data_IF_108502167403
#
_entry.id   IF_108502167403
#
_cell.length_a   1.000
_cell.length_b   1.000
_cell.length_c   1.000
_cell.angle_alpha   90.00
_cell.angle_beta   90.00
_cell.angle_gamma   90.00
#
_symmetry.space_group_name_H-M   'P 1'
#
loop_
_entity.id
_entity.type
_entity.pdbx_description
1 polymer ?
#
# COMPACT_ATOMS: atom_id res chain seq x y z
N UNK A 1 28.14 7.39 17.51
CA UNK A 1 27.91 5.79 18.17
C UNK A 1 28.91 5.54 19.34
N UNK A 2 27.99 6.01 20.56
CA UNK A 2 27.92 5.71 21.78
C UNK A 2 27.72 3.75 21.75
N UNK A 3 28.89 3.18 22.15
CA UNK A 3 28.19 1.58 22.32
C UNK A 3 27.52 1.42 23.51
N UNK A 4 26.44 0.83 23.33
CA UNK A 4 25.56 0.68 24.26
C UNK A 4 24.26 1.30 24.83
N UNK A 5 24.22 2.84 23.89
CA UNK A 5 23.32 3.75 24.11
C UNK A 5 22.19 2.99 23.08
N UNK A 6 20.81 2.92 23.33
CA UNK A 6 19.42 2.18 22.87
C UNK A 6 18.94 3.66 22.77
N UNK A 7 19.17 4.67 22.84
CA UNK A 7 18.26 6.03 23.36
C UNK A 7 18.88 6.94 22.76
N UNK A 8 18.35 7.75 21.92
CA UNK A 8 19.18 9.25 21.79
C UNK A 8 17.89 10.53 21.51
N UNK A 9 17.86 11.20 22.34
CA UNK A 9 17.03 12.41 22.31
C UNK A 9 17.90 13.58 21.68
N UNK A 10 17.00 14.43 20.94
CA UNK A 10 17.77 15.96 20.06
C UNK A 10 16.57 17.16 20.57
N UNK A 11 16.55 18.16 20.77
CA UNK A 11 15.91 18.83 20.98
C UNK A 11 16.25 20.16 20.68
N UNK A 12 15.47 21.33 19.90
CA UNK A 12 15.28 22.87 19.53
C UNK A 12 14.68 23.28 20.32
N UNK A 13 14.07 23.01 21.35
CA UNK A 13 12.90 23.28 22.42
C UNK A 13 11.50 23.78 22.00
N UNK A 14 11.52 23.29 20.36
CA UNK A 14 10.26 23.65 19.98
C UNK A 14 9.98 21.85 19.19
N UNK A 15 10.88 21.44 18.70
CA UNK A 15 10.60 19.90 18.45
C UNK A 15 11.63 19.21 19.13
N UNK A 16 11.32 17.77 19.30
CA UNK A 16 11.66 16.93 20.66
C UNK A 16 11.88 15.48 19.25
N UNK A 17 12.95 15.36 18.86
CA UNK A 17 13.25 14.06 17.94
C UNK A 17 14.10 12.32 19.36
N UNK A 18 12.95 11.72 18.69
CA UNK A 18 13.58 10.30 19.99
C UNK A 18 13.80 9.19 18.98
N UNK A 19 15.19 8.93 19.13
CA UNK A 19 15.55 7.66 18.34
C UNK A 19 16.06 6.74 19.06
N UNK A 20 15.64 5.46 18.33
CA UNK A 20 15.82 4.09 18.95
C UNK A 20 17.07 3.32 18.09
N UNK A 21 17.87 3.06 18.64
CA UNK A 21 19.05 2.17 18.04
C UNK A 21 19.75 2.76 17.02
N UNK A 22 19.27 3.48 16.27
CA UNK A 22 19.59 4.00 14.92
C UNK A 22 19.60 5.35 14.80
N UNK A 23 20.29 6.58 13.62
CA UNK A 23 19.99 7.85 13.80
C UNK A 23 19.59 8.06 12.50
N UNK A 24 17.91 7.10 11.93
CA UNK A 24 17.97 7.41 10.94
C UNK A 24 16.06 7.61 10.91
N UNK A 25 16.00 6.98 11.72
CA UNK A 25 14.07 6.42 12.36
C UNK A 25 14.54 7.27 13.26
N UNK A 26 12.95 8.06 13.51
CA UNK A 26 12.62 9.14 15.03
C UNK A 26 11.22 9.41 14.56
N UNK A 27 10.88 9.38 16.12
CA UNK A 27 9.64 9.98 16.48
C UNK A 27 9.89 11.31 16.58
N UNK A 28 8.73 12.31 16.00
CA UNK A 28 9.15 13.79 16.38
C UNK A 28 7.92 14.46 17.04
N UNK A 29 8.28 15.31 17.91
CA UNK A 29 7.72 15.87 18.10
C UNK A 29 7.19 17.50 18.15
N UNK A 30 6.34 18.40 18.18
CA UNK A 30 6.12 19.58 18.28
C UNK A 30 5.54 19.90 19.83
N UNK A 31 6.23 20.29 20.44
CA UNK A 31 6.06 20.58 21.94
C UNK A 31 5.05 21.78 21.84
N UNK A 32 4.64 22.54 21.19
CA UNK A 32 3.47 23.35 21.64
C UNK A 32 2.64 22.91 20.90
N UNK A 33 2.55 21.84 20.02
CA UNK A 33 1.53 21.52 19.37
C UNK A 33 1.06 20.22 19.45
N UNK A 34 1.16 19.75 20.91
CA UNK A 34 1.15 18.02 21.72
C UNK A 34 -0.82 18.18 21.66
N UNK A 35 -1.09 17.02 20.80
CA UNK A 35 -2.43 16.61 20.67
C UNK A 35 -2.33 15.36 22.67
N UNK A 36 -3.70 14.47 22.90
CA UNK A 36 -3.61 14.11 24.14
C UNK A 36 -2.44 12.99 23.49
N UNK A 37 -2.94 12.21 22.45
CA UNK A 37 -2.50 11.04 22.16
C UNK A 37 -1.32 11.34 21.37
N UNK A 38 -0.59 12.02 20.78
CA UNK A 38 0.70 12.15 20.74
C UNK A 38 1.54 12.52 22.30
N UNK A 39 0.83 13.41 23.15
CA UNK A 39 1.57 13.38 24.49
C UNK A 39 1.70 11.89 25.23
N UNK A 40 0.57 10.84 24.80
CA UNK A 40 0.46 9.27 25.54
C UNK A 40 2.35 8.99 25.03
N UNK A 41 2.15 9.14 23.20
CA UNK A 41 3.65 8.45 22.97
C UNK A 41 4.41 9.24 23.31
N UNK A 42 4.61 10.56 24.04
CA UNK A 42 5.65 11.28 24.47
C UNK A 42 6.36 10.25 25.67
N UNK A 43 5.18 10.42 26.27
CA UNK A 43 5.00 10.48 27.58
C UNK A 43 5.86 7.85 27.55
N UNK A 44 5.60 7.90 27.03
CA UNK A 44 5.90 6.32 26.46
C UNK A 44 7.72 6.18 26.43
N UNK A 45 7.69 7.52 25.88
CA UNK A 45 9.39 7.48 25.10
C UNK A 45 9.97 7.96 26.27
N UNK A 46 9.48 9.00 27.11
CA UNK A 46 10.55 9.62 28.02
C UNK A 46 10.30 9.22 29.18
N UNK A 47 9.00 8.52 29.53
CA UNK A 47 9.18 7.93 31.27
C UNK A 47 9.92 6.92 31.38
N UNK A 48 10.52 7.27 33.25
CA UNK A 48 12.06 6.41 33.43
C UNK A 48 11.36 5.16 33.23
N UNK A 49 10.09 4.84 33.80
CA UNK A 49 9.52 3.09 33.85
C UNK A 49 9.74 2.57 32.40
N UNK A 50 9.49 3.08 31.73
CA UNK A 50 8.96 2.84 30.86
C UNK A 50 10.95 2.41 29.41
N UNK A 51 11.59 3.67 29.79
CA UNK A 51 13.11 3.78 29.86
C UNK A 51 14.11 2.45 29.97
N UNK A 52 13.51 2.17 31.40
CA UNK A 52 14.46 1.50 32.18
C UNK A 52 13.53 -0.32 31.85
N UNK A 53 12.54 -0.25 31.82
CA UNK A 53 11.91 -1.80 30.39
C UNK A 53 12.21 -1.85 29.29
N UNK A 54 13.05 -0.82 28.90
CA UNK A 54 13.23 -1.12 27.30
C UNK A 54 12.06 -1.03 26.66
N UNK A 55 10.65 -0.77 27.20
CA UNK A 55 9.27 -0.93 26.22
C UNK A 55 9.32 0.02 25.21
N UNK A 56 9.48 1.01 24.66
CA UNK A 56 10.25 1.79 23.52
C UNK A 56 10.89 0.68 22.27
N UNK A 57 11.54 0.32 22.71
CA UNK A 57 12.73 -0.89 22.07
C UNK A 57 11.76 -1.78 21.34
N UNK A 58 10.84 -2.92 22.90
CA UNK A 58 10.35 -4.12 22.32
C UNK A 58 9.09 -3.38 21.56
N UNK A 59 8.34 -2.34 21.60
CA UNK A 59 7.10 -2.19 20.80
C UNK A 59 7.79 -1.88 19.45
N UNK A 60 8.50 -1.06 19.39
CA UNK A 60 9.53 -0.75 17.70
C UNK A 60 9.59 -2.30 17.17
N UNK A 61 10.58 -3.39 17.99
CA UNK A 61 10.97 -4.42 17.31
C UNK A 61 9.54 -5.48 17.10
N UNK A 62 8.66 -5.28 18.16
CA UNK A 62 7.24 -6.12 17.49
C UNK A 62 6.34 -5.30 16.23
N UNK A 63 6.99 -4.31 16.14
CA UNK A 63 6.01 -3.39 14.99
C UNK A 63 6.78 -4.19 13.67
N UNK A 64 8.16 -4.19 13.50
CA UNK A 64 8.73 -4.28 12.26
C UNK A 64 8.40 -5.70 12.39
N UNK A 65 8.42 -6.94 13.17
CA UNK A 65 8.64 -8.24 13.18
C UNK A 65 7.05 -8.16 12.49
N UNK A 66 6.12 -7.27 12.77
CA UNK A 66 4.81 -7.65 12.27
C UNK A 66 4.77 -6.47 10.84
N UNK A 67 5.45 -5.90 10.88
CA UNK A 67 5.64 -5.68 9.27
C UNK A 67 6.28 -6.10 8.24
N UNK A 68 7.14 -7.04 8.44
CA UNK A 68 8.10 -7.97 8.02
C UNK A 68 6.82 -9.64 7.29
N UNK A 69 6.05 -9.90 8.50
CA UNK A 69 5.40 -10.58 8.94
C UNK A 69 4.39 -10.46 7.67
N UNK A 70 3.48 -9.09 8.00
CA UNK A 70 2.83 -8.63 6.79
C UNK A 70 3.27 -8.56 4.96
N UNK A 71 4.15 -8.32 4.98
CA UNK A 71 5.03 -8.07 3.89
C UNK A 71 5.26 -9.90 3.16
N UNK A 72 5.57 -10.28 3.84
CA UNK A 72 5.86 -11.64 3.66
C UNK A 72 4.62 -12.02 3.12
N UNK A 73 3.87 -12.48 3.80
CA UNK A 73 2.33 -12.96 3.69
C UNK A 73 1.73 -12.34 2.43
N UNK A 74 1.38 -10.89 2.10
CA UNK A 74 1.57 -9.87 0.95
C UNK A 74 2.53 -10.65 -0.52
N UNK A 75 3.04 -10.96 -0.06
CA UNK A 75 4.23 -11.58 -1.28
C UNK A 75 4.03 -12.70 -1.68
N UNK A 76 3.39 -14.25 -1.08
CA UNK A 76 2.92 -15.01 -1.17
C UNK A 76 2.18 -14.96 -1.94
N UNK A 77 1.12 -14.23 -1.24
CA UNK A 77 -0.06 -14.20 -1.68
C UNK A 77 -0.32 -13.93 -3.03
N UNK A 78 0.31 -12.79 -3.40
CA UNK A 78 0.68 -11.99 -4.98
C UNK A 78 1.87 -12.93 -5.46
N UNK A 79 2.18 -14.04 -5.07
CA UNK A 79 3.09 -15.24 -6.07
C UNK A 79 1.88 -16.66 -6.57
N UNK A 80 1.48 -16.84 -5.59
CA UNK A 80 0.17 -17.81 -5.95
C UNK A 80 -0.88 -17.10 -6.88
N UNK A 81 -1.51 -15.92 -6.48
CA UNK A 81 -2.00 -15.50 -7.76
C UNK A 81 -1.99 -14.93 -8.58
N UNK A 82 -0.40 -14.36 -9.05
CA UNK A 82 0.22 -14.52 -10.36
C UNK A 82 0.47 -15.87 -11.17
N UNK A 83 0.77 -16.55 -10.01
CA UNK A 83 0.79 -18.28 -10.66
C UNK A 83 -0.69 -19.04 -11.15
N UNK A 84 -1.58 -18.24 -10.62
CA UNK A 84 -3.20 -18.74 -10.94
C UNK A 84 -3.41 -18.25 -12.46
N UNK A 85 -3.31 -16.48 -12.20
CA UNK A 85 -3.33 -16.10 -13.83
C UNK A 85 -2.66 -16.38 -14.71
N UNK A 86 -1.34 -16.54 -14.50
CA UNK A 86 -0.29 -17.16 -15.55
C UNK A 86 -0.93 -18.69 -16.63
N UNK A 87 -1.43 -19.44 -15.01
CA UNK A 87 -1.57 -20.73 -15.65
C UNK A 87 -2.56 -20.33 -16.28
N UNK A 88 -3.61 -19.97 -16.21
CA UNK A 88 -5.13 -19.66 -16.61
C UNK A 88 -4.75 -18.64 -18.53
N UNK A 89 -3.99 -17.88 -18.38
CA UNK A 89 -3.48 -17.09 -19.43
C UNK A 89 -2.66 -17.66 -20.41
N UNK A 90 -2.03 -19.07 -20.61
CA UNK A 90 -1.42 -19.76 -20.90
C UNK A 90 -2.04 -21.23 -21.34
N UNK A 91 -3.21 -21.71 -21.09
CA UNK A 91 -4.06 -22.47 -21.11
C UNK A 91 -4.76 -21.76 -22.23
N UNK A 92 -5.11 -20.74 -22.35
CA UNK A 92 -6.29 -20.01 -23.40
C UNK A 92 -5.52 -19.86 -24.38
N UNK A 93 -3.97 -19.68 -24.36
CA UNK A 93 -2.69 -19.35 -25.33
C UNK A 93 -1.51 -19.53 -25.48
N UNK A 94 -1.79 -21.07 -25.84
CA UNK A 94 -0.91 -21.81 -25.84
C UNK A 94 0.15 -21.82 -27.00
N UNK A 95 -0.41 -20.98 -28.11
CA UNK A 95 0.83 -20.95 -28.98
C UNK A 95 1.75 -20.06 -28.70
N UNK A 96 1.48 -19.01 -27.39
CA UNK A 96 2.65 -18.12 -27.25
C UNK A 96 3.60 -18.41 -26.67
N UNK A 97 4.93 -18.24 -26.07
CA UNK A 97 5.87 -18.37 -25.59
C UNK A 97 5.64 -18.27 -23.84
N UNK A 98 5.95 -19.04 -23.38
CA UNK A 98 5.86 -19.27 -21.59
C UNK A 98 6.04 -17.64 -21.19
N UNK A 99 7.44 -17.43 -21.85
CA UNK A 99 8.07 -15.91 -21.03
C UNK A 99 7.71 -15.04 -21.24
N UNK A 100 6.74 -14.33 -22.83
CA UNK A 100 5.93 -13.71 -23.05
C UNK A 100 4.74 -13.62 -22.38
N UNK A 101 4.37 -14.04 -22.29
CA UNK A 101 2.73 -14.73 -21.67
C UNK A 101 3.21 -14.14 -19.91
N UNK A 102 4.62 -14.99 -19.35
CA UNK A 102 4.02 -14.46 -18.19
C UNK A 102 4.70 -12.61 -18.14
N UNK A 103 5.12 -11.83 -19.03
CA UNK A 103 5.94 -10.89 -19.01
C UNK A 103 4.54 -10.08 -18.91
N UNK A 104 3.39 -10.63 -19.48
CA UNK A 104 2.27 -9.83 -19.86
C UNK A 104 0.98 -10.27 -18.32
N UNK A 105 1.37 -11.09 -17.57
CA UNK A 105 0.56 -11.76 -16.63
C UNK A 105 1.20 -10.48 -15.62
N UNK A 106 2.32 -10.54 -15.55
CA UNK A 106 3.09 -9.74 -14.91
C UNK A 106 2.68 -8.06 -14.74
N UNK A 107 2.79 -8.01 -15.68
CA UNK A 107 2.31 -6.31 -16.75
C UNK A 107 1.07 -5.73 -16.00
N UNK A 108 -0.01 -6.88 -16.20
CA UNK A 108 -1.61 -6.73 -16.44
C UNK A 108 -1.37 -6.76 -14.61
N UNK A 109 -1.02 -7.53 -13.55
CA UNK A 109 -0.98 -7.33 -12.28
C UNK A 109 -0.20 -6.19 -11.69
N UNK A 110 0.83 -5.72 -11.96
CA UNK A 110 1.31 -4.43 -11.64
C UNK A 110 0.28 -3.33 -12.39
N UNK A 111 -0.47 -3.31 -12.94
CA UNK A 111 -1.49 -2.03 -13.32
C UNK A 111 -2.68 -2.29 -12.17
N UNK A 112 -3.22 -3.29 -11.65
CA UNK A 112 -4.47 -3.64 -10.49
C UNK A 112 -3.34 -3.43 -9.36
N UNK A 113 -2.57 -3.78 -8.78
CA UNK A 113 -1.66 -3.22 -8.03
C UNK A 113 -1.52 -1.31 -7.59
N UNK A 114 -1.20 -1.11 -9.10
CA UNK A 114 -1.04 0.70 -9.01
C UNK A 114 -2.49 1.16 -8.32
N UNK A 115 -3.49 0.47 -9.47
CA UNK A 115 -4.90 1.13 -8.73
C UNK A 115 -5.42 0.46 -7.52
N UNK A 116 -4.90 -0.20 -7.30
CA UNK A 116 -4.87 -0.29 -5.51
C UNK A 116 -4.52 0.61 -4.18
N UNK A 117 -3.47 0.62 -5.29
CA UNK A 117 -2.09 1.36 -4.03
C UNK A 117 -2.63 3.37 -4.60
N UNK A 118 -3.35 3.41 -5.84
CA UNK A 118 -3.68 5.04 -5.81
C UNK A 118 -5.49 5.08 -5.19
N UNK A 119 -6.19 3.83 -4.79
CA UNK A 119 -7.15 3.79 -4.55
C UNK A 119 -7.08 4.51 -2.71
N UNK A 120 -6.00 3.28 -2.34
CA UNK A 120 -5.34 3.47 -0.56
C UNK A 120 -5.07 5.18 -0.78
N UNK A 121 -4.35 5.72 -1.81
CA UNK A 121 -4.15 7.25 -0.86
C UNK A 121 -5.04 8.03 -1.82
N UNK A 122 -6.09 7.90 -1.93
CA UNK A 122 -7.28 8.80 -2.30
C UNK A 122 -6.90 9.17 -3.62
N UNK A 123 -6.00 9.06 -4.67
CA UNK A 123 -5.28 9.57 -5.74
C UNK A 123 -6.54 8.77 -6.91
N UNK A 124 -7.50 7.70 -6.97
CA UNK A 124 -8.23 7.67 -7.27
C UNK A 124 -9.60 7.18 -6.41
N UNK A 125 -11.05 7.06 -7.41
CA UNK A 125 -12.09 7.12 -6.38
C UNK A 125 -11.78 5.37 -5.75
N UNK A 126 -12.71 5.35 -4.50
CA UNK A 126 -12.71 3.93 -4.24
C UNK A 126 -13.17 2.77 -4.56
N UNK A 127 -12.90 1.45 -5.07
CA UNK A 127 -13.70 0.75 -5.25
C UNK A 127 -13.65 0.50 -6.74
N UNK A 128 -12.75 1.64 -7.38
CA UNK A 128 -13.35 1.69 -8.88
C UNK A 128 -12.65 0.20 -9.82
N UNK A 129 -12.15 -0.63 -9.39
CA UNK A 129 -12.57 -2.12 -9.81
C UNK A 129 -13.39 -2.73 -9.67
N UNK A 130 -14.22 -2.73 -8.88
CA UNK A 130 -15.31 -3.07 -8.04
C UNK A 130 -16.33 -2.81 -8.62
N UNK A 131 -16.41 -1.46 -9.52
CA UNK A 131 -17.53 -0.17 -9.71
C UNK A 131 -17.15 -0.51 -11.38
N UNK A 132 -16.02 -1.19 -11.99
CA UNK A 132 -16.12 -1.06 -13.19
C UNK A 132 -16.72 -2.59 -13.78
N UNK A 133 -16.17 -4.14 -12.83
CA UNK A 133 -16.98 -5.07 -12.53
C UNK A 133 -18.74 -5.04 -12.66
N UNK A 134 -19.09 -4.74 -11.54
CA UNK A 134 -20.44 -4.30 -11.74
C UNK A 134 -21.06 -3.74 -12.60
N UNK A 135 -20.05 -2.65 -13.14
CA UNK A 135 -21.08 -2.21 -14.46
C UNK A 135 -21.14 -3.35 -15.84
N UNK A 136 -19.95 -3.90 -15.80
CA UNK A 136 -19.84 -4.70 -16.93
C UNK A 136 -20.96 -5.82 -16.78
N UNK A 137 -21.18 -6.48 -15.33
CA UNK A 137 -22.20 -7.33 -15.03
C UNK A 137 -23.61 -6.92 -15.17
N UNK A 138 -23.82 -5.37 -15.13
CA UNK A 138 -24.97 -5.12 -15.14
C UNK A 138 -25.77 -4.51 -16.89
N UNK A 139 -24.73 -3.97 -17.62
CA UNK A 139 -24.87 -4.06 -19.14
C UNK A 139 -24.66 -6.00 -19.76
N UNK A 140 -24.20 -6.59 -19.33
CA UNK A 140 -24.62 -7.98 -19.55
C UNK A 140 -25.84 -8.48 -19.33
N UNK A 141 -26.30 -8.46 -18.07
CA UNK A 141 -27.66 -9.12 -17.53
C UNK A 141 -28.67 -8.47 -17.51
N UNK A 142 -28.47 -7.28 -17.35
CA UNK A 142 -30.05 -5.94 -17.66
C UNK A 142 -30.29 -5.68 -19.17
N UNK A 143 -28.95 -5.65 -19.91
CA UNK A 143 -29.03 -5.33 -21.30
C UNK A 143 -28.98 -5.55 -22.47
N UNK A 144 -28.49 -6.82 -22.11
CA UNK A 144 -28.11 -8.41 -23.14
C UNK A 144 -26.62 -7.71 -24.12
N UNK A 145 -26.08 -6.82 -23.12
CA UNK A 145 -24.50 -6.09 -23.98
C UNK A 145 -23.60 -6.75 -23.78
N UNK A 146 -22.86 -7.82 -24.10
CA UNK A 146 -21.67 -8.33 -24.13
C UNK A 146 -20.78 -8.14 -25.03
N UNK A 147 -19.34 -7.96 -24.14
CA UNK A 147 -18.20 -7.51 -24.33
C UNK A 147 -16.98 -8.23 -23.53
N UNK A 148 -16.12 -8.35 -23.91
CA UNK A 148 -15.17 -8.81 -23.04
C UNK A 148 -14.47 -7.97 -21.72
N UNK A 149 -14.25 -8.74 -20.20
CA UNK A 149 -14.48 -7.51 -19.34
C UNK A 149 -13.19 -6.62 -19.15
N UNK A 150 -12.10 -7.54 -20.23
CA UNK A 150 -10.68 -7.02 -20.30
C UNK A 150 -10.76 -5.56 -21.09
N UNK A 151 -11.73 -5.56 -22.45
CA UNK A 151 -11.74 -4.59 -22.89
C UNK A 151 -12.10 -3.67 -22.49
N UNK A 152 -13.07 -3.65 -21.09
CA UNK A 152 -13.31 -2.33 -20.25
C UNK A 152 -12.00 -1.81 -19.35
N UNK A 153 -11.03 -2.87 -19.05
CA UNK A 153 -10.04 -2.00 -18.07
C UNK A 153 -9.30 -2.19 -18.94
N UNK A 154 -9.03 -2.50 -20.25
CA UNK A 154 -8.15 -1.70 -21.57
C UNK A 154 -8.38 0.07 -21.58
N UNK A 155 -9.70 0.53 -22.20
CA UNK A 155 -10.58 1.42 -21.52
C UNK A 155 -9.97 2.24 -20.74
N UNK A 156 -9.65 1.76 -19.40
CA UNK A 156 -9.85 2.57 -17.81
C UNK A 156 -8.28 2.64 -17.92
N UNK A 157 -7.19 1.66 -18.14
CA UNK A 157 -5.63 1.75 -18.59
C UNK A 157 -5.58 3.12 -19.21
N UNK A 158 -6.32 2.48 -20.45
CA UNK A 158 -5.91 3.84 -21.45
C UNK A 158 -6.17 5.48 -21.06
N UNK A 159 -7.01 5.42 -19.96
CA UNK A 159 -7.89 6.98 -19.30
C UNK A 159 -6.50 7.37 -18.32
N UNK A 160 -6.32 6.15 -17.71
CA UNK A 160 -5.08 6.37 -16.61
C UNK A 160 -3.81 6.90 -17.18
N UNK A 161 -3.79 6.33 -18.15
CA UNK A 161 -2.21 6.79 -19.24
C UNK A 161 -2.06 8.55 -19.79
N UNK A 162 -3.47 8.73 -20.50
CA UNK A 162 -3.42 9.91 -21.26
C UNK A 162 -4.29 10.75 -20.72
N UNK A 163 -5.24 10.66 -19.30
CA UNK A 163 -6.26 11.56 -18.98
C UNK A 163 -7.62 11.04 -20.07
N UNK A 164 -8.82 11.50 -19.40
CA UNK A 164 -9.85 11.33 -19.70
C UNK A 164 -10.32 12.64 -19.57
N UNK A 165 -10.67 13.42 -20.82
CA UNK A 165 -11.59 14.61 -20.71
C UNK A 165 -13.01 14.12 -20.89
N UNK A 166 -13.01 13.94 -19.85
CA UNK A 166 -14.71 14.14 -19.34
C UNK A 166 -15.23 15.32 -19.47
N UNK A 167 -16.37 14.97 -20.18
CA UNK A 167 -17.31 16.50 -19.82
C UNK A 167 -17.50 16.98 -18.92
N UNK A 168 -16.99 18.24 -18.42
CA UNK A 168 -17.07 19.21 -17.19
C UNK A 168 -18.81 18.90 -17.59
N UNK A 169 -19.37 18.47 -16.14
CA UNK A 169 -20.34 18.54 -15.96
C UNK A 169 -20.07 19.72 -14.72
N UNK A 170 -21.00 21.17 -15.36
CA UNK A 170 -20.30 22.36 -14.20
C UNK A 170 -21.65 22.29 -13.64
N UNK A 171 -21.15 22.18 -12.13
CA UNK A 171 -21.98 22.24 -11.32
C UNK A 171 -22.52 23.75 -10.59
#
# INVERSE_FOLDING_TARGET
>A
NQPGCNYVITSNFEKLRFYIDNAVDFEEFNLFQLTKERFDILWLCLSADYLLKNTPKKIKDESLTQEENITKKLYNDYSEFRNEIFDSIQKENPEYDKLTLFKKTQKLLDRFLFIFFAEDRLLLPPNSIRSIVNQWTDLRDKYDEYFPLYDRFKKYFGYMNTGHKGQQHDI
#
